data_IF_727229494464
#
_entry.id   IF_727229494464
#
_cell.length_a   1.000
_cell.length_b   1.000
_cell.length_c   1.000
_cell.angle_alpha   90.00
_cell.angle_beta   90.00
_cell.angle_gamma   90.00
#
_symmetry.space_group_name_H-M   'P 1'
#
loop_
_entity.id
_entity.type
_entity.pdbx_description
1 polymer ?
#
# COMPACT_ATOMS: atom_id res chain seq x y z
N UNK A 1 30.95 -8.19 58.34
CA UNK A 1 29.86 -7.97 58.15
C UNK A 1 29.59 -9.77 58.08
N UNK A 2 28.27 -9.78 59.24
CA UNK A 2 28.59 -11.17 59.27
C UNK A 2 27.22 -11.72 58.54
N UNK A 3 28.19 -12.93 58.06
CA UNK A 3 27.73 -13.61 56.98
C UNK A 3 26.10 -14.91 57.52
N UNK A 4 26.41 -15.07 59.06
CA UNK A 4 25.75 -16.30 59.51
C UNK A 4 24.35 -15.56 60.04
N UNK A 5 24.13 -14.57 59.67
CA UNK A 5 22.90 -13.85 60.52
C UNK A 5 21.70 -14.74 59.95
N UNK A 6 20.90 -15.00 60.07
CA UNK A 6 19.73 -15.68 59.24
C UNK A 6 18.88 -14.68 58.31
N UNK A 7 19.13 -13.55 58.56
CA UNK A 7 18.40 -12.48 57.13
C UNK A 7 19.84 -12.60 56.42
N UNK A 8 20.54 -12.70 56.13
CA UNK A 8 21.42 -12.67 55.10
C UNK A 8 21.55 -14.51 54.52
N UNK A 9 20.79 -15.12 55.22
CA UNK A 9 20.49 -16.59 54.44
C UNK A 9 19.14 -16.01 53.66
N UNK A 10 18.39 -15.59 54.25
CA UNK A 10 17.15 -15.20 53.57
C UNK A 10 16.83 -14.23 51.83
N UNK A 11 18.12 -13.54 52.14
CA UNK A 11 18.42 -12.54 51.28
C UNK A 11 19.14 -13.58 50.12
N UNK A 12 20.28 -14.01 50.41
CA UNK A 12 20.92 -14.86 49.74
C UNK A 12 20.25 -16.17 49.00
N UNK A 13 18.89 -16.63 49.70
CA UNK A 13 18.14 -18.04 49.30
C UNK A 13 16.95 -17.22 48.41
N UNK A 14 17.35 -16.30 47.91
CA UNK A 14 15.97 -15.67 47.38
C UNK A 14 15.92 -15.59 45.69
N UNK A 15 14.66 -15.71 45.05
CA UNK A 15 14.61 -15.37 43.75
C UNK A 15 15.18 -14.22 43.10
N UNK A 16 15.30 -13.16 43.57
CA UNK A 16 15.34 -12.06 43.04
C UNK A 16 16.60 -11.69 43.26
N UNK A 17 17.03 -10.88 42.22
CA UNK A 17 18.63 -10.72 41.90
C UNK A 17 18.95 -9.28 42.72
N UNK A 18 18.08 -8.68 43.01
CA UNK A 18 18.20 -7.40 43.52
C UNK A 18 18.55 -7.50 45.33
N UNK A 19 18.53 -8.69 45.63
CA UNK A 19 18.13 -8.99 46.93
C UNK A 19 19.84 -9.61 47.36
N UNK A 20 20.41 -10.58 46.34
CA UNK A 20 21.09 -11.76 46.34
C UNK A 20 22.59 -10.57 46.14
N UNK A 21 23.04 -10.86 47.51
CA UNK A 21 24.53 -10.03 47.33
C UNK A 21 25.89 -10.59 46.65
N UNK A 22 26.81 -10.12 46.32
CA UNK A 22 27.62 -11.13 45.52
C UNK A 22 28.69 -11.27 46.64
N UNK A 23 29.36 -12.08 46.72
CA UNK A 23 30.99 -12.40 46.77
C UNK A 23 31.87 -11.85 46.65
N UNK A 24 32.46 -11.23 47.43
CA UNK A 24 34.17 -10.77 46.97
C UNK A 24 34.94 -11.62 45.67
N UNK A 25 35.50 -11.35 44.69
CA UNK A 25 36.09 -12.01 43.73
C UNK A 25 35.15 -13.27 42.79
N UNK A 26 34.07 -13.17 42.77
CA UNK A 26 33.47 -14.14 42.27
C UNK A 26 32.15 -13.15 41.38
N UNK A 27 31.87 -14.32 40.54
CA UNK A 27 30.73 -13.74 39.94
C UNK A 27 29.24 -13.55 40.92
N UNK A 28 28.35 -12.95 40.06
CA UNK A 28 27.02 -12.78 41.19
C UNK A 28 26.69 -14.28 40.34
N UNK A 29 25.92 -15.21 41.97
CA UNK A 29 24.85 -16.37 41.61
C UNK A 29 24.04 -16.34 40.68
N UNK A 30 23.87 -17.00 39.84
CA UNK A 30 22.74 -17.39 39.04
C UNK A 30 21.45 -17.42 39.97
N UNK A 31 20.34 -16.81 39.58
CA UNK A 31 19.21 -16.65 40.39
C UNK A 31 18.23 -17.46 39.76
N UNK A 32 18.44 -17.64 38.24
CA UNK A 32 17.25 -18.11 37.34
C UNK A 32 17.82 -19.53 37.29
N UNK A 33 16.64 -20.64 37.35
CA UNK A 33 16.57 -22.11 37.21
C UNK A 33 17.68 -22.34 35.74
N UNK A 34 18.24 -23.07 35.92
CA UNK A 34 19.58 -23.21 34.77
C UNK A 34 19.30 -24.80 34.56
N UNK A 35 19.00 -25.02 32.87
CA UNK A 35 19.12 -26.16 32.55
C UNK A 35 20.43 -27.32 33.23
N UNK A 36 20.19 -28.18 33.22
CA UNK A 36 20.87 -29.81 33.99
C UNK A 36 21.81 -29.22 33.33
N UNK A 37 23.03 -29.97 33.92
CA UNK A 37 24.48 -29.88 33.73
C UNK A 37 24.47 -31.06 32.16
N UNK A 38 25.34 -30.08 31.35
CA UNK A 38 25.31 -30.71 29.77
C UNK A 38 24.76 -30.14 29.04
N UNK A 39 23.98 -29.18 29.00
CA UNK A 39 23.07 -28.27 28.01
C UNK A 39 24.30 -27.13 27.86
N UNK A 40 24.23 -27.23 26.24
CA UNK A 40 25.23 -26.34 25.77
C UNK A 40 24.62 -24.89 25.12
N UNK A 41 24.71 -23.44 25.75
CA UNK A 41 24.39 -22.61 25.79
C UNK A 41 24.45 -22.35 24.40
N UNK A 42 23.91 -20.96 23.90
CA UNK A 42 24.04 -21.02 22.15
C UNK A 42 23.21 -21.49 21.24
N UNK A 43 23.17 -21.00 19.94
CA UNK A 43 22.58 -21.30 18.66
C UNK A 43 23.73 -22.21 18.01
N UNK A 44 22.68 -23.52 18.23
CA UNK A 44 23.58 -24.48 17.05
C UNK A 44 23.91 -23.74 15.50
N UNK A 45 24.39 -24.02 15.01
CA UNK A 45 24.33 -23.50 14.12
C UNK A 45 24.19 -24.96 12.66
N UNK A 46 23.15 -24.39 12.06
CA UNK A 46 22.57 -25.86 11.27
C UNK A 46 23.14 -25.85 9.57
N UNK A 47 24.12 -26.90 9.46
CA UNK A 47 25.24 -26.86 8.47
C UNK A 47 24.09 -27.35 7.36
N UNK A 48 24.21 -26.48 6.03
CA UNK A 48 23.32 -26.60 5.05
C UNK A 48 23.69 -28.24 4.54
N UNK A 49 22.37 -29.35 3.68
CA UNK A 49 22.35 -30.12 3.74
C UNK A 49 23.54 -30.61 2.56
N UNK A 50 23.42 -29.72 1.82
CA UNK A 50 23.90 -29.25 0.49
C UNK A 50 25.69 -29.14 0.78
N UNK A 51 26.50 -29.73 -0.07
CA UNK A 51 27.85 -29.11 -0.03
C UNK A 51 28.53 -27.83 -0.85
N UNK A 52 28.98 -27.89 -0.86
CA UNK A 52 29.33 -27.04 -1.70
C UNK A 52 29.92 -27.73 -3.29
N UNK A 53 29.98 -28.73 -3.71
CA UNK A 53 30.31 -29.85 -4.77
C UNK A 53 28.76 -30.10 -5.64
N UNK A 54 28.03 -30.07 -4.75
CA UNK A 54 26.44 -30.14 -4.90
C UNK A 54 25.82 -29.27 -5.68
N UNK A 55 26.27 -27.99 -5.07
CA UNK A 55 25.49 -27.08 -5.27
C UNK A 55 26.16 -26.42 -6.33
N UNK A 56 27.32 -26.30 -6.79
CA UNK A 56 27.90 -26.19 -8.44
C UNK A 56 27.54 -27.01 -9.44
N UNK A 57 27.13 -28.39 -8.85
CA UNK A 57 26.78 -29.34 -10.19
C UNK A 57 25.56 -29.17 -10.53
N UNK A 58 24.50 -28.82 -9.71
CA UNK A 58 23.17 -28.21 -9.86
C UNK A 58 23.00 -26.94 -10.31
N UNK A 59 22.08 -26.81 -11.46
CA UNK A 59 21.77 -25.47 -11.48
C UNK A 59 19.76 -26.50 -11.36
N UNK A 60 19.78 -25.00 -9.74
CA UNK A 60 18.46 -25.31 -9.44
C UNK A 60 17.58 -24.62 -10.47
N UNK A 61 16.82 -24.98 -11.11
CA UNK A 61 15.96 -23.65 -11.90
C UNK A 61 14.94 -23.27 -11.41
N UNK A 62 14.21 -22.06 -10.74
CA UNK A 62 13.22 -21.48 -10.37
C UNK A 62 12.36 -22.52 -10.08
N UNK A 63 12.17 -23.03 -8.75
CA UNK A 63 10.26 -23.52 -8.82
C UNK A 63 9.67 -22.70 -8.56
N UNK A 64 8.58 -22.34 -8.80
CA UNK A 64 7.61 -21.15 -8.54
C UNK A 64 6.98 -21.64 -7.47
N UNK A 65 6.89 -20.37 -6.35
CA UNK A 65 6.52 -20.76 -4.79
C UNK A 65 4.86 -21.41 -5.11
N UNK A 66 4.74 -22.42 -4.33
CA UNK A 66 3.73 -23.04 -4.18
C UNK A 66 2.98 -21.85 -3.92
N UNK A 67 1.50 -22.02 -4.62
CA UNK A 67 0.02 -21.18 -4.70
C UNK A 67 0.43 -20.90 -3.57
N UNK A 68 0.68 -19.29 -2.88
CA UNK A 68 0.13 -18.98 -1.66
C UNK A 68 -1.06 -18.43 -2.14
N UNK A 69 -1.98 -19.33 -1.32
CA UNK A 69 -3.37 -19.07 -0.77
C UNK A 69 -3.54 -17.63 0.07
N UNK A 70 -4.42 -16.48 -1.11
CA UNK A 70 -4.70 -15.10 -1.33
C UNK A 70 -5.15 -14.87 0.57
N UNK A 71 -4.77 -13.81 0.68
CA UNK A 71 -5.46 -12.96 2.08
C UNK A 71 -6.64 -13.28 1.78
N UNK A 72 -7.11 -13.22 3.34
CA UNK A 72 -8.74 -13.21 3.36
C UNK A 72 -9.58 -11.66 2.99
N UNK A 73 -10.45 -11.70 2.66
CA UNK A 73 -11.72 -10.61 1.80
C UNK A 73 -12.08 -10.08 3.01
N UNK A 74 -11.65 -9.41 4.43
CA UNK A 74 -12.02 -9.12 5.00
C UNK A 74 -13.43 -7.97 5.06
N UNK A 75 -13.55 -7.21 3.75
CA UNK A 75 -14.13 -6.04 3.37
C UNK A 75 -15.61 -6.93 2.88
N UNK A 76 -15.15 -7.87 2.31
CA UNK A 76 -16.35 -8.94 1.66
C UNK A 76 -17.19 -10.05 3.02
N UNK A 77 -16.48 -10.35 3.75
CA UNK A 77 -16.93 -11.12 4.48
C UNK A 77 -17.73 -10.24 5.65
N UNK A 78 -17.15 -9.12 5.89
CA UNK A 78 -18.46 -8.03 6.73
C UNK A 78 -19.35 -7.62 6.55
N UNK A 79 -19.23 -7.88 4.99
CA UNK A 79 -21.12 -7.67 4.39
C UNK A 79 -21.56 -8.94 4.72
N UNK A 80 -21.14 -9.81 4.33
CA UNK A 80 -21.69 -10.98 4.46
C UNK A 80 -22.33 -11.23 5.47
N UNK A 81 -21.13 -10.73 6.64
CA UNK A 81 -21.65 -11.32 8.68
C UNK A 81 -22.92 -10.15 8.56
N UNK A 82 -23.42 -8.88 8.13
CA UNK A 82 -24.42 -7.92 8.35
C UNK A 82 -25.67 -8.47 7.75
N UNK A 83 -25.31 -9.22 6.57
CA UNK A 83 -26.55 -9.12 5.39
C UNK A 83 -27.39 -10.87 6.44
N UNK A 84 -26.38 -11.43 7.04
CA UNK A 84 -26.49 -12.51 8.33
C UNK A 84 -26.93 -12.10 9.55
N UNK A 85 -27.41 -10.46 9.65
CA UNK A 85 -27.62 -10.11 10.59
C UNK A 85 -27.08 -10.23 12.01
N UNK A 86 -25.56 -10.59 11.83
CA UNK A 86 -24.40 -10.76 12.59
C UNK A 86 -24.24 -9.30 13.17
N UNK A 87 -24.65 -8.94 14.90
CA UNK A 87 -24.47 -8.00 15.52
C UNK A 87 -23.06 -8.14 16.84
N UNK A 88 -22.90 -9.26 16.85
CA UNK A 88 -21.94 -9.20 18.26
C UNK A 88 -20.33 -9.47 17.41
N UNK A 89 -19.62 -9.16 17.98
CA UNK A 89 -18.16 -9.52 17.67
C UNK A 89 -18.23 -11.00 17.48
N UNK A 90 -18.25 -11.85 18.15
CA UNK A 90 -17.98 -13.51 18.64
C UNK A 90 -18.50 -13.86 17.30
N UNK A 91 -19.89 -13.12 17.03
CA UNK A 91 -20.53 -13.79 15.86
C UNK A 91 -19.87 -13.84 14.27
N UNK A 92 -19.45 -12.71 14.29
CA UNK A 92 -18.71 -12.15 12.96
C UNK A 92 -17.34 -12.56 12.99
N UNK A 93 -16.27 -12.85 14.03
CA UNK A 93 -15.24 -13.50 13.83
C UNK A 93 -15.43 -15.56 14.19
N UNK A 94 -16.52 -15.82 14.47
CA UNK A 94 -16.82 -17.26 13.91
C UNK A 94 -17.31 -17.35 12.63
N UNK A 95 -18.05 -16.43 12.67
CA UNK A 95 -18.78 -16.32 10.56
C UNK A 95 -17.12 -16.19 9.69
N UNK A 96 -15.96 -15.56 10.20
CA UNK A 96 -15.25 -15.36 9.58
C UNK A 96 -14.40 -16.67 9.61
N UNK A 97 -13.99 -17.31 10.13
CA UNK A 97 -13.78 -18.93 10.46
C UNK A 97 -14.24 -19.71 9.55
N UNK A 98 -15.64 -19.68 9.56
CA UNK A 98 -16.58 -20.81 8.68
C UNK A 98 -16.58 -20.20 7.39
N UNK A 99 -16.56 -19.18 6.82
CA UNK A 99 -16.50 -18.42 5.26
C UNK A 99 -15.39 -18.34 5.05
N UNK A 100 -14.54 -19.17 3.87
CA UNK A 100 -13.55 -18.51 3.30
C UNK A 100 -13.67 -18.06 2.12
N UNK A 101 -13.41 -16.58 2.16
CA UNK A 101 -13.89 -15.36 1.20
C UNK A 101 -11.97 -14.63 0.79
N UNK A 102 -11.68 -15.00 -0.49
CA UNK A 102 -10.14 -14.87 -0.33
C UNK A 102 -10.43 -13.41 -1.58
N UNK A 103 -9.31 -12.49 -1.81
CA UNK A 103 -9.04 -11.42 -2.60
C UNK A 103 -8.70 -11.93 -4.26
N UNK A 104 -9.28 -11.59 -5.02
CA UNK A 104 -8.81 -12.24 -6.54
C UNK A 104 -7.68 -11.68 -6.40
N UNK A 105 -6.81 -12.89 -6.63
CA UNK A 105 -5.03 -12.68 -7.39
C UNK A 105 -5.10 -11.76 -8.46
N UNK A 106 -4.90 -10.42 -8.14
CA UNK A 106 -4.37 -9.79 -9.38
C UNK A 106 -3.35 -9.65 -10.66
N UNK A 107 -2.51 -10.46 -9.30
CA UNK A 107 -0.98 -11.12 -10.21
C UNK A 107 -0.89 -11.54 -11.79
N UNK A 108 -2.28 -12.72 -11.84
CA UNK A 108 -2.17 -13.49 -12.51
C UNK A 108 -3.01 -13.70 -13.28
N UNK A 109 -3.87 -12.37 -13.30
CA UNK A 109 -4.91 -11.98 -14.65
C UNK A 109 -3.88 -11.59 -16.29
N UNK A 110 -2.97 -11.95 -16.15
CA UNK A 110 -2.04 -11.11 -17.58
C UNK A 110 -1.25 -12.11 -17.63
N UNK A 111 -1.56 -13.54 -17.03
CA UNK A 111 -0.52 -14.62 -17.20
C UNK A 111 -1.35 -16.13 -17.98
N UNK A 112 -2.27 -15.62 -18.09
CA UNK A 112 -3.40 -16.71 -19.02
C UNK A 112 -2.27 -17.02 -19.82
N UNK A 113 -1.40 -18.03 -19.78
CA UNK A 113 -0.45 -18.73 -21.22
C UNK A 113 -0.36 -18.74 -22.36
N UNK A 114 0.21 -17.07 -22.43
CA UNK A 114 0.50 -17.17 -23.81
C UNK A 114 1.08 -17.85 -24.07
N UNK A 115 0.40 -19.01 -24.99
CA UNK A 115 1.01 -20.44 -25.56
C UNK A 115 3.02 -20.41 -25.94
N UNK A 116 3.37 -21.10 -25.05
CA UNK A 116 4.43 -21.15 -25.23
C UNK A 116 4.81 -21.32 -26.32
N UNK A 117 5.43 -19.92 -27.40
CA UNK A 117 5.55 -20.10 -28.66
C UNK A 117 6.83 -21.13 -29.03
N UNK A 118 6.34 -22.00 -29.67
CA UNK A 118 6.91 -23.30 -30.02
C UNK A 118 6.98 -22.82 -31.33
N UNK A 119 8.42 -21.54 -31.53
CA UNK A 119 8.36 -21.50 -33.38
C UNK A 119 10.01 -20.84 -33.03
N UNK A 120 10.51 -21.02 -33.51
CA UNK A 120 12.17 -20.26 -34.02
C UNK A 120 12.04 -18.38 -33.73
N UNK A 121 11.46 -18.28 -32.90
CA UNK A 121 11.22 -16.29 -32.53
C UNK A 121 12.63 -16.19 -31.93
N UNK A 122 12.95 -15.01 -32.94
CA UNK A 122 14.02 -14.02 -32.39
C UNK A 122 13.71 -13.16 -31.11
N UNK A 123 14.23 -13.55 -30.41
CA UNK A 123 14.20 -12.58 -29.19
C UNK A 123 14.43 -10.70 -29.15
N UNK A 124 13.98 -10.13 -29.48
CA UNK A 124 14.52 -8.78 -29.39
C UNK A 124 14.07 -7.60 -30.09
N UNK A 125 14.06 -6.02 -30.01
CA UNK A 125 13.89 -5.32 -30.82
C UNK A 125 14.39 -5.67 -32.39
N UNK A 126 13.91 -5.81 -33.69
CA UNK A 126 14.66 -5.67 -34.74
C UNK A 126 14.81 -4.36 -34.72
N UNK A 127 15.74 -4.34 -35.58
CA UNK A 127 16.63 -2.96 -35.53
C UNK A 127 15.76 -2.14 -36.92
N UNK A 128 15.31 -1.20 -36.58
CA UNK A 128 14.69 0.42 -37.07
C UNK A 128 15.21 0.04 -38.88
N UNK A 129 14.49 -0.06 -39.66
CA UNK A 129 14.99 -0.07 -41.43
C UNK A 129 15.66 1.28 -41.18
N UNK A 130 16.88 1.64 -41.57
CA UNK A 130 17.31 2.61 -42.18
C UNK A 130 16.57 3.36 -43.27
N UNK A 131 16.24 5.12 -42.55
CA UNK A 131 15.44 6.18 -43.47
C UNK A 131 15.72 5.77 -44.84
N UNK A 132 14.73 5.66 -45.56
CA UNK A 132 14.90 5.57 -46.94
C UNK A 132 15.64 7.29 -47.64
N UNK A 133 16.78 7.49 -47.99
CA UNK A 133 17.75 8.28 -48.85
C UNK A 133 16.90 9.37 -49.61
N UNK A 134 16.03 8.85 -50.36
CA UNK A 134 15.20 9.42 -51.41
C UNK A 134 14.22 10.11 -50.97
N UNK A 135 13.69 10.17 -49.90
CA UNK A 135 12.57 10.41 -48.84
C UNK A 135 13.21 12.06 -48.33
N UNK A 136 14.78 11.51 -47.62
CA UNK A 136 15.56 12.57 -46.68
C UNK A 136 16.05 13.68 -48.16
N UNK A 137 16.43 13.38 -49.33
CA UNK A 137 16.74 13.98 -50.24
C UNK A 137 15.91 15.25 -50.57
N UNK A 138 14.68 14.13 -51.17
CA UNK A 138 13.23 14.62 -51.47
C UNK A 138 12.55 15.47 -50.59
N UNK A 139 13.18 16.27 -49.45
CA UNK A 139 12.18 16.86 -48.46
C UNK A 139 10.83 15.76 -48.37
N UNK A 140 10.56 14.65 -48.47
CA UNK A 140 9.42 13.89 -48.09
C UNK A 140 8.92 13.53 -46.88
N UNK A 141 9.60 13.80 -46.17
CA UNK A 141 9.03 13.58 -44.54
C UNK A 141 8.96 15.30 -44.40
N UNK A 142 9.30 16.27 -44.66
CA UNK A 142 8.64 17.33 -44.48
C UNK A 142 7.57 18.14 -44.83
N UNK A 143 7.36 17.40 -46.09
CA UNK A 143 6.02 17.08 -46.59
C UNK A 143 4.95 16.56 -45.86
N UNK A 144 5.18 15.40 -45.52
CA UNK A 144 4.37 14.39 -44.69
C UNK A 144 4.01 15.11 -43.10
N UNK A 145 5.17 15.71 -42.55
CA UNK A 145 4.78 16.55 -41.70
C UNK A 145 3.98 18.04 -41.89
N UNK A 146 4.03 18.72 -42.99
CA UNK A 146 2.98 19.44 -43.14
C UNK A 146 1.79 19.21 -42.93
N UNK A 147 1.48 17.78 -43.83
CA UNK A 147 0.26 17.66 -43.74
C UNK A 147 -0.38 17.17 -42.73
N UNK A 148 0.10 16.33 -41.91
CA UNK A 148 -0.11 15.94 -40.55
C UNK A 148 -0.47 17.36 -40.05
N UNK A 149 0.07 17.92 -39.66
CA UNK A 149 0.26 19.14 -38.96
C UNK A 149 -1.43 20.04 -39.75
N UNK A 150 -1.80 20.13 -40.62
CA UNK A 150 -2.82 20.60 -41.67
C UNK A 150 -4.11 19.38 -40.74
N UNK A 151 -3.72 18.29 -41.95
CA UNK A 151 -4.66 17.47 -40.81
C UNK A 151 -5.16 17.33 -39.82
N UNK A 152 -4.23 17.78 -38.41
CA UNK A 152 -4.71 17.67 -37.15
C UNK A 152 -4.88 18.96 -36.53
N UNK A 153 -4.41 20.21 -37.17
CA UNK A 153 -4.77 21.36 -37.24
C UNK A 153 -6.77 21.15 -37.94
N UNK A 154 -7.08 21.32 -38.88
CA UNK A 154 -8.79 20.79 -39.79
C UNK A 154 -9.15 19.93 -38.17
N UNK A 155 -8.99 19.17 -38.04
CA UNK A 155 -9.30 17.88 -37.13
C UNK A 155 -9.75 18.55 -35.74
N UNK A 156 -8.82 19.60 -34.95
CA UNK A 156 -8.84 20.50 -33.98
C UNK A 156 -10.08 21.75 -34.22
N UNK A 157 -9.94 22.09 -35.38
CA UNK A 157 -10.56 22.84 -35.89
C UNK A 157 -12.22 22.80 -36.19
N UNK A 158 -12.43 21.02 -36.25
CA UNK A 158 -13.74 20.52 -36.68
C UNK A 158 -14.25 20.06 -35.12
N UNK A 159 -13.47 19.91 -34.30
CA UNK A 159 -13.76 19.37 -32.89
C UNK A 159 -14.19 20.57 -32.35
N UNK A 160 -15.24 21.00 -31.81
CA UNK A 160 -15.69 21.77 -31.08
C UNK A 160 -15.11 22.10 -29.68
N UNK A 161 -14.99 23.48 -29.19
CA UNK A 161 -14.23 23.92 -28.38
C UNK A 161 -13.69 22.93 -27.31
N UNK A 162 -12.50 23.13 -27.00
CA UNK A 162 -11.57 22.87 -25.74
C UNK A 162 -12.63 23.12 -24.83
N UNK A 163 -12.81 22.28 -24.11
CA UNK A 163 -13.09 22.51 -22.23
C UNK A 163 -12.24 23.43 -22.05
N UNK A 164 -12.51 24.10 -21.31
CA UNK A 164 -11.03 24.68 -20.48
C UNK A 164 -10.67 23.95 -19.98
N UNK A 165 -9.21 23.43 -19.68
CA UNK A 165 -8.77 22.41 -18.47
C UNK A 165 -9.66 23.48 -17.20
N UNK A 166 -9.68 22.65 -16.37
CA UNK A 166 -9.74 23.31 -15.11
C UNK A 166 -8.42 23.13 -14.18
N UNK A 167 -8.05 24.18 -14.54
CA UNK A 167 -6.57 24.77 -13.50
C UNK A 167 -7.58 25.30 -12.59
N UNK A 168 -6.86 24.32 -11.39
CA UNK A 168 -7.22 24.63 -10.05
C UNK A 168 -6.47 26.00 -9.65
N UNK A 169 -6.96 26.59 -10.29
CA UNK A 169 -6.95 28.77 -9.82
C UNK A 169 -7.62 29.29 -10.44
N UNK A 170 -8.22 30.27 -9.19
CA UNK A 170 -8.97 31.13 -9.13
C UNK A 170 -10.53 30.95 -9.76
N UNK A 171 -11.37 30.61 -9.02
CA UNK A 171 -13.07 31.15 -8.26
C UNK A 171 -13.22 32.49 -8.37
N UNK A 172 -12.94 33.11 -9.18
CA UNK A 172 -13.43 34.55 -9.52
C UNK A 172 -14.66 33.79 -9.61
N UNK A 173 -15.40 33.92 -8.63
CA UNK A 173 -17.27 34.33 -8.43
C UNK A 173 -17.88 35.85 -9.87
N UNK A 174 -18.29 35.12 -10.53
CA UNK A 174 -19.45 36.42 -11.24
C UNK A 174 -20.35 36.74 -10.39
N UNK A 175 -19.99 37.33 -9.45
CA UNK A 175 -21.24 38.50 -8.71
C UNK A 175 -22.13 38.69 -10.04
N UNK A 176 -23.15 37.62 -9.86
CA UNK A 176 -24.80 38.43 -10.68
C UNK A 176 -24.97 38.98 -9.18
N UNK A 177 -25.34 40.35 -9.66
CA UNK A 177 -25.92 41.61 -8.95
C UNK A 177 -27.51 40.99 -8.92
N UNK A 178 -27.34 40.27 -8.28
CA UNK A 178 -28.90 39.55 -7.61
C UNK A 178 -28.73 40.59 -5.89
N UNK A 179 -29.96 41.50 -6.03
CA UNK A 179 -29.64 41.86 -4.53
C UNK A 179 -30.05 41.01 -3.67
N UNK A 180 -29.36 41.07 -2.23
CA UNK A 180 -29.38 40.24 -1.18
C UNK A 180 -30.47 40.75 -0.36
N UNK A 181 -31.38 39.39 -0.67
CA UNK A 181 -32.52 39.89 0.35
C UNK A 181 -32.01 39.74 1.74
N UNK A 182 -32.67 40.72 2.44
CA UNK A 182 -32.41 40.95 3.59
C UNK A 182 -32.53 39.71 5.04
N UNK A 183 -33.17 39.09 4.71
CA UNK A 183 -33.92 38.04 5.29
C UNK A 183 -33.57 36.60 4.73
N UNK A 184 -33.20 35.58 4.76
CA UNK A 184 -33.28 34.01 4.21
C UNK A 184 -34.25 33.49 4.14
N UNK A 185 -35.02 33.64 5.15
CA UNK A 185 -36.59 32.97 5.86
C UNK A 185 -37.57 33.66 5.18
N UNK A 186 -38.75 33.12 4.28
CA UNK A 186 -40.34 33.37 3.47
C UNK A 186 -40.64 34.25 4.68
N UNK A 187 -40.76 33.75 6.03
CA UNK A 187 -41.49 34.34 6.86
C UNK A 187 -41.41 35.67 7.33
N UNK A 188 -39.85 35.98 7.52
CA UNK A 188 -39.46 37.51 7.36
C UNK A 188 -39.15 38.02 6.09
N UNK A 189 -38.93 38.01 5.29
CA UNK A 189 -40.11 38.11 4.36
C UNK A 189 -40.90 39.72 3.78
N UNK A 190 -42.04 40.02 4.89
CA UNK A 190 -42.29 41.14 5.08
C UNK A 190 -42.90 41.78 6.45
N UNK A 191 -41.74 41.53 7.04
CA UNK A 191 -42.25 42.06 8.62
C UNK A 191 -41.20 43.33 8.16
N UNK A 192 -42.25 44.41 8.53
CA UNK A 192 -41.62 45.71 8.38
C UNK A 192 -40.64 46.47 9.98
N UNK A 193 -39.76 47.00 9.35
CA UNK A 193 -38.69 47.48 10.52
C UNK A 193 -39.51 48.69 11.21
N UNK A 194 -39.27 48.29 13.13
CA UNK A 194 -39.70 49.52 13.45
C UNK A 194 -39.43 51.05 13.77
N UNK A 195 -38.11 50.94 12.99
CA UNK A 195 -37.09 52.15 13.55
C UNK A 195 -36.98 52.60 12.16
N UNK A 196 -37.51 54.16 12.18
CA UNK A 196 -37.76 54.61 10.80
C UNK A 196 -35.98 55.23 10.43
N UNK A 197 -35.90 54.91 9.23
CA UNK A 197 -34.38 55.13 9.28
C UNK A 197 -34.04 56.52 8.28
N UNK A 198 -34.04 57.37 8.48
CA UNK A 198 -33.90 59.13 7.72
C UNK A 198 -32.51 58.95 7.45
N UNK A 199 -31.86 58.18 6.61
CA UNK A 199 -30.44 58.35 6.03
C UNK A 199 -30.64 58.79 4.93
N UNK A 200 -30.42 59.92 4.61
CA UNK A 200 -30.14 60.68 3.34
C UNK A 200 -29.59 60.22 2.29
N UNK A 201 -29.93 59.96 1.08
CA UNK A 201 -29.04 59.80 -0.08
C UNK A 201 -28.49 61.02 -0.76
N UNK A 202 -27.29 60.98 -1.23
CA UNK A 202 -26.31 61.59 -1.71
C UNK A 202 -26.08 61.16 -2.45
#
# INVERSE_FOLDING_TARGET
MDTDHPFYQKLQNSKNILLVKDDVGRAKRCVRDLPTEGFSYGSKLKKDPEGAGSVISSWQVHKPTNEQQTEKDFKKLNKMSLNSKLTTSKQVTEFAKQNDVRVKDRRHIGDGVKGKNQSDDYFGVPNKPSTPIEQVVGNGYGNVAAEEKKRTYEFNLQSKPLKPKNSPRATEKTETLEEKKEFKMKKFQQVESKVKNNLISK
#
